data_IF_818246771767
#
_entry.id   IF_818246771767
#
_cell.length_a   1.000
_cell.length_b   1.000
_cell.length_c   1.000
_cell.angle_alpha   90.00
_cell.angle_beta   90.00
_cell.angle_gamma   90.00
#
_symmetry.space_group_name_H-M   'P 1'
#
loop_
_entity.id
_entity.type
_entity.pdbx_description
1 polymer ?
#
# COMPACT_ATOMS: atom_id res chain seq x y z
N UNK A 1 9.02 10.98 14.58
CA UNK A 1 9.14 10.57 13.16
C UNK A 1 9.35 9.13 13.91
N UNK A 2 10.30 8.61 14.50
CA UNK A 2 10.51 7.18 15.06
C UNK A 2 9.32 6.27 16.01
N UNK A 3 8.79 7.19 17.08
CA UNK A 3 7.53 7.09 17.85
C UNK A 3 6.23 6.79 17.73
N UNK A 4 5.99 7.35 16.37
CA UNK A 4 4.77 7.55 15.64
C UNK A 4 4.70 6.74 14.70
N UNK A 5 5.39 6.54 14.09
CA UNK A 5 5.76 5.42 12.78
C UNK A 5 5.85 3.78 13.42
N UNK A 6 6.27 3.79 14.86
CA UNK A 6 6.13 2.31 15.56
C UNK A 6 5.29 2.27 16.07
N UNK A 7 4.31 3.16 16.36
CA UNK A 7 3.17 3.08 17.24
C UNK A 7 2.00 2.58 16.35
N UNK A 8 1.93 3.15 15.58
CA UNK A 8 1.11 3.05 14.51
C UNK A 8 1.16 2.18 13.49
N UNK A 9 2.09 1.35 12.94
CA UNK A 9 2.60 0.39 12.38
C UNK A 9 2.34 -0.86 13.47
N UNK A 10 2.42 -0.66 14.86
CA UNK A 10 1.78 -1.61 15.51
C UNK A 10 0.83 -2.20 15.84
N UNK A 11 -0.06 -0.67 16.02
CA UNK A 11 -1.65 -0.85 15.98
C UNK A 11 -2.01 -1.37 14.65
N UNK A 12 -1.75 -0.71 13.47
CA UNK A 12 -2.10 -1.75 12.23
C UNK A 12 -1.85 -3.17 11.93
N UNK A 13 -0.50 -3.40 12.44
CA UNK A 13 -0.62 -5.16 12.53
C UNK A 13 -1.45 -6.00 13.64
N UNK A 14 -1.93 -5.16 15.07
CA UNK A 14 -1.92 -6.00 15.65
C UNK A 14 -4.01 -5.73 15.78
N UNK A 15 -4.15 -4.76 15.24
CA UNK A 15 -5.91 -4.43 14.82
C UNK A 15 -6.28 -4.60 13.46
N UNK A 16 -5.47 -4.71 12.90
CA UNK A 16 -6.28 -5.27 11.24
C UNK A 16 -6.01 -6.25 11.13
N UNK A 17 -6.56 -6.71 9.83
CA UNK A 17 -5.86 -8.35 9.30
C UNK A 17 -5.81 -7.73 8.02
N UNK A 18 -4.64 -8.74 7.53
CA UNK A 18 -4.32 -8.38 6.27
C UNK A 18 -4.81 -7.95 4.67
N UNK A 19 -6.05 -8.17 4.79
CA UNK A 19 -6.81 -8.04 3.70
C UNK A 19 -7.62 -6.39 4.22
N UNK A 20 -7.60 -6.43 5.33
CA UNK A 20 -7.91 -4.45 5.49
C UNK A 20 -6.73 -3.92 5.66
N UNK A 21 -5.31 -4.56 6.08
CA UNK A 21 -4.45 -3.38 5.58
C UNK A 21 -4.57 -3.05 4.08
N UNK A 22 -3.95 -4.22 3.48
CA UNK A 22 -3.93 -4.22 1.98
C UNK A 22 -5.31 -3.15 1.05
N UNK A 23 -6.36 -3.18 1.99
CA UNK A 23 -7.43 -2.18 0.96
C UNK A 23 -6.51 -0.52 1.73
N UNK A 24 -6.49 -0.70 2.69
CA UNK A 24 -5.89 0.46 3.48
C UNK A 24 -4.68 1.07 2.27
N UNK A 25 -3.53 0.24 2.48
CA UNK A 25 -2.75 0.49 1.44
C UNK A 25 -2.86 0.99 -0.02
N UNK A 26 -3.70 -0.04 -0.50
CA UNK A 26 -4.81 0.34 -2.18
C UNK A 26 -5.22 1.49 -2.22
N UNK A 27 -5.72 1.99 -1.31
CA UNK A 27 -6.52 3.69 -0.98
C UNK A 27 -5.50 4.41 -1.25
N UNK A 28 -4.76 4.40 -0.36
CA UNK A 28 -3.23 5.07 -0.49
C UNK A 28 -2.44 5.26 -1.64
N UNK A 29 -2.52 4.25 -2.74
CA UNK A 29 -1.27 4.02 -3.48
C UNK A 29 -2.06 4.03 -5.01
N UNK A 30 -3.51 4.16 -5.32
CA UNK A 30 -4.15 4.08 -5.98
C UNK A 30 -5.24 4.95 -6.43
N UNK A 31 -4.99 5.74 -7.11
CA UNK A 31 -6.23 7.14 -7.14
C UNK A 31 -7.18 6.71 -8.07
N UNK A 32 -8.14 5.47 -7.87
CA UNK A 32 -9.80 5.17 -8.91
C UNK A 32 -9.90 6.31 -9.30
N UNK A 33 -9.66 8.20 -8.76
CA UNK A 33 -10.13 8.82 -9.95
C UNK A 33 -9.59 9.84 -11.19
N UNK A 34 -8.54 9.84 -10.32
CA UNK A 34 -7.36 10.10 -11.63
C UNK A 34 -7.83 9.20 -13.12
N UNK A 35 -6.44 9.53 -14.34
CA UNK A 35 -7.00 9.50 -15.67
C UNK A 35 -5.97 8.00 -15.70
N UNK A 36 -4.34 7.86 -14.79
CA UNK A 36 -4.23 7.24 -14.09
C UNK A 36 -3.97 6.66 -13.09
N UNK A 37 -5.00 5.80 -13.03
CA UNK A 37 -4.80 5.03 -11.14
C UNK A 37 -3.92 4.69 -10.25
N UNK A 38 -2.47 4.53 -11.23
CA UNK A 38 -1.67 3.82 -10.88
C UNK A 38 -0.58 5.11 -10.22
N UNK A 39 -0.16 6.24 -11.22
CA UNK A 39 0.56 7.72 -10.82
C UNK A 39 1.14 7.90 -9.61
N UNK A 40 0.50 7.25 -8.36
CA UNK A 40 1.22 7.56 -7.07
C UNK A 40 2.08 6.14 -6.91
N UNK A 41 1.83 5.06 -7.24
CA UNK A 41 2.42 3.87 -7.35
C UNK A 41 3.79 4.29 -8.45
N UNK A 42 3.77 4.96 -9.50
CA UNK A 42 4.85 5.28 -10.71
C UNK A 42 5.22 5.95 -10.11
N UNK A 43 5.20 7.38 -9.44
CA UNK A 43 6.00 8.24 -8.61
C UNK A 43 6.37 8.25 -7.34
N UNK A 44 6.17 7.09 -6.52
CA UNK A 44 6.69 6.31 -5.44
C UNK A 44 7.83 5.17 -6.00
N UNK A 45 7.96 4.56 -6.90
CA UNK A 45 8.65 3.78 -7.91
C UNK A 45 9.79 4.55 -8.39
N UNK A 46 9.64 6.04 -8.87
CA UNK A 46 10.84 6.72 -9.30
C UNK A 46 11.94 7.11 -8.20
N UNK A 47 11.48 7.38 -6.97
CA UNK A 47 12.18 7.52 -6.06
C UNK A 47 13.06 6.28 -5.11
N UNK A 48 12.34 5.32 -5.80
CA UNK A 48 12.97 3.79 -4.81
C UNK A 48 14.59 3.72 -5.31
N UNK A 49 15.11 2.58 -4.55
CA UNK A 49 16.41 1.87 -4.84
C UNK A 49 16.01 0.73 -5.86
N UNK A 50 16.65 0.24 -6.53
CA UNK A 50 16.12 -1.33 -6.84
C UNK A 50 15.89 -2.34 -5.41
N UNK A 51 16.41 -2.60 -4.78
CA UNK A 51 15.43 -3.08 -3.32
C UNK A 51 14.15 -3.19 -3.02
N UNK A 52 13.65 -1.65 -3.05
CA UNK A 52 12.49 -1.22 -2.35
C UNK A 52 11.35 -1.13 -3.92
N UNK A 53 12.14 -0.76 -5.17
CA UNK A 53 11.46 -1.23 -6.11
C UNK A 53 10.79 -2.67 -6.12
N UNK A 54 11.18 -3.34 -6.18
CA UNK A 54 11.12 -4.83 -5.93
C UNK A 54 9.84 -5.32 -4.96
N UNK A 55 10.06 -4.76 -3.79
CA UNK A 55 9.19 -4.74 -2.75
C UNK A 55 7.87 -4.04 -2.78
N UNK A 56 7.46 -3.04 -3.79
CA UNK A 56 7.06 -2.30 -4.24
C UNK A 56 6.09 -3.27 -5.10
N UNK A 57 6.61 -3.46 -6.41
CA UNK A 57 6.06 -4.22 -7.21
C UNK A 57 5.51 -5.80 -6.54
N UNK A 58 6.01 -6.39 -5.54
CA UNK A 58 4.97 -7.33 -4.88
C UNK A 58 4.05 -6.71 -4.27
N UNK A 59 4.25 -6.25 -3.55
CA UNK A 59 2.81 -5.07 -2.96
C UNK A 59 2.06 -5.03 -4.00
N UNK A 60 2.19 -4.18 -4.97
CA UNK A 60 1.39 -4.25 -5.99
C UNK A 60 0.47 -4.92 -6.42
N UNK A 61 1.41 -6.33 -7.08
CA UNK A 61 1.31 -7.59 -7.33
C UNK A 61 -0.51 -8.57 -6.77
N UNK A 62 -0.57 -8.21 -5.53
CA UNK A 62 -1.76 -8.54 -4.72
C UNK A 62 -2.54 -7.72 -4.42
N UNK A 63 -2.64 -6.97 -5.12
CA UNK A 63 -3.76 -5.75 -4.82
C UNK A 63 -4.69 -6.80 -5.85
N UNK A 64 -4.51 -6.89 -7.04
CA UNK A 64 -5.05 -7.74 -7.76
C UNK A 64 -6.02 -8.94 -7.53
N UNK A 65 -5.92 -9.20 -6.44
CA UNK A 65 -6.33 -10.21 -5.30
C UNK A 65 -7.56 -9.98 -4.26
N UNK A 66 -6.90 -8.89 -4.17
CA UNK A 66 -7.44 -7.70 -2.91
C UNK A 66 -9.05 -6.88 -2.96
N UNK A 67 -9.37 -6.64 -4.19
CA UNK A 67 -10.48 -5.87 -5.17
C UNK A 67 -11.55 -6.43 -4.31
N UNK A 68 -11.88 -7.20 -3.43
CA UNK A 68 -13.28 -7.58 -2.32
C UNK A 68 -13.31 -6.83 -1.55
N UNK A 69 -14.23 -5.62 -1.46
CA UNK A 69 -14.18 -5.29 -0.29
C UNK A 69 -14.63 -5.87 0.80
N UNK A 70 -13.73 -5.85 1.91
CA UNK A 70 -14.01 -6.47 3.46
C UNK A 70 -15.51 -6.38 3.66
N UNK A 71 -16.18 -7.42 4.03
CA UNK A 71 -17.89 -7.47 4.41
C UNK A 71 -18.43 -6.96 6.15
#
# INVERSE_FOLDING_TARGET
FENEEAFVCSLVRDEIDEAGQLYMIHKLLMDDTADDPRWIIDWVYSELDDTDKALLKDLESRFKGAVAQPA
#
